data_IF_595315668081
#
_entry.id   IF_595315668081
#
_cell.length_a   1.000
_cell.length_b   1.000
_cell.length_c   1.000
_cell.angle_alpha   90.00
_cell.angle_beta   90.00
_cell.angle_gamma   90.00
#
_symmetry.space_group_name_H-M   'P 1'
#
loop_
_entity.id
_entity.type
_entity.pdbx_description
1 polymer ?
#
# COMPACT_ATOMS: atom_id res chain seq x y z
N UNK A 1 21.05 1.16 44.16
CA UNK A 1 22.13 1.59 42.44
C UNK A 1 21.67 1.01 41.40
N UNK A 2 21.01 1.67 40.36
CA UNK A 2 20.30 1.05 39.18
C UNK A 2 20.95 1.29 38.12
N UNK A 3 21.58 -0.17 37.15
CA UNK A 3 22.31 -0.52 36.51
C UNK A 3 21.09 -0.49 35.44
N UNK A 4 20.08 -0.21 35.16
CA UNK A 4 19.47 -0.55 33.42
C UNK A 4 20.13 0.20 32.42
N UNK A 5 21.68 -0.98 32.14
CA UNK A 5 22.34 -0.78 31.06
C UNK A 5 21.34 -1.71 29.63
N UNK A 6 20.80 -1.19 28.70
CA UNK A 6 20.27 -1.80 27.81
C UNK A 6 21.30 -2.24 27.51
N UNK A 7 21.17 -3.73 27.45
CA UNK A 7 21.50 -4.40 26.59
C UNK A 7 21.55 -3.94 24.88
N UNK A 8 23.65 -4.06 24.48
CA UNK A 8 23.66 -3.24 23.41
C UNK A 8 24.19 -4.38 22.38
N UNK A 9 23.65 -4.89 21.37
CA UNK A 9 23.65 -5.61 20.53
C UNK A 9 25.59 -5.43 19.82
N UNK A 10 25.91 -6.53 20.01
CA UNK A 10 27.00 -7.61 19.20
C UNK A 10 27.13 -6.89 17.94
N UNK A 11 28.30 -6.87 17.69
CA UNK A 11 28.77 -6.35 15.89
C UNK A 11 28.10 -7.53 14.94
N UNK A 12 28.07 -8.98 15.42
CA UNK A 12 27.52 -10.18 15.01
C UNK A 12 26.27 -10.17 15.06
N UNK A 13 25.17 -9.73 15.98
CA UNK A 13 23.94 -9.50 16.20
C UNK A 13 23.50 -8.37 14.87
N UNK A 14 24.07 -7.18 14.83
CA UNK A 14 23.85 -6.34 14.07
C UNK A 14 23.57 -6.41 12.34
N UNK A 15 24.68 -7.22 11.89
CA UNK A 15 25.26 -7.89 11.07
C UNK A 15 23.87 -9.05 10.41
N UNK A 16 23.59 -9.85 11.39
CA UNK A 16 22.48 -10.76 11.59
C UNK A 16 21.06 -10.21 11.58
N UNK A 17 20.77 -9.28 11.67
CA UNK A 17 19.51 -8.66 12.04
C UNK A 17 19.81 -7.68 10.30
N UNK A 18 20.58 -6.86 9.75
CA UNK A 18 20.21 -6.82 8.74
C UNK A 18 20.55 -7.12 7.34
N UNK A 19 21.22 -8.69 7.54
CA UNK A 19 20.57 -10.10 6.98
C UNK A 19 19.47 -10.69 6.91
N UNK A 20 18.83 -10.38 8.10
CA UNK A 20 17.42 -11.09 7.96
C UNK A 20 16.14 -9.85 7.72
N UNK A 21 16.63 -8.51 7.65
CA UNK A 21 15.62 -7.29 7.01
C UNK A 21 16.30 -7.45 5.55
N UNK A 22 17.33 -7.32 4.97
CA UNK A 22 17.65 -7.89 3.83
C UNK A 22 16.46 -9.21 3.19
N UNK A 23 16.46 -9.99 3.36
CA UNK A 23 15.96 -11.38 3.14
C UNK A 23 14.16 -11.44 3.37
N UNK A 24 14.26 -10.57 4.26
CA UNK A 24 12.27 -9.86 4.40
C UNK A 24 11.70 -9.20 3.13
N UNK A 25 12.70 -7.97 2.73
CA UNK A 25 12.75 -7.24 1.83
C UNK A 25 12.35 -8.04 0.15
N UNK A 26 13.81 -8.73 0.40
CA UNK A 26 13.44 -9.83 -1.02
C UNK A 26 12.03 -10.78 -0.97
N UNK A 27 11.82 -11.82 0.06
CA UNK A 27 10.60 -11.81 -0.01
C UNK A 27 9.40 -11.10 0.08
N UNK A 28 9.42 -9.94 0.42
CA UNK A 28 8.00 -8.81 0.27
C UNK A 28 8.17 -8.80 -1.51
N UNK A 29 9.29 -8.49 -1.92
CA UNK A 29 9.68 -8.04 -3.47
C UNK A 29 9.13 -9.12 -4.42
N UNK A 30 9.34 -10.60 -4.00
CA UNK A 30 8.96 -11.82 -4.75
C UNK A 30 7.30 -11.49 -4.85
N UNK A 31 6.82 -11.62 -3.51
CA UNK A 31 5.18 -11.95 -3.16
C UNK A 31 4.61 -10.96 -3.82
N UNK A 32 5.30 -9.68 -3.63
CA UNK A 32 4.48 -8.17 -4.63
C UNK A 32 4.38 -8.68 -6.22
N UNK A 33 5.73 -9.35 -6.68
CA UNK A 33 5.70 -9.66 -8.21
C UNK A 33 4.94 -10.68 -7.97
N UNK A 34 5.06 -11.11 -7.78
CA UNK A 34 3.69 -12.81 -7.99
C UNK A 34 2.64 -12.26 -7.89
N UNK A 35 2.08 -11.41 -6.93
CA UNK A 35 0.99 -10.97 -6.87
C UNK A 35 0.57 -9.53 -8.19
N UNK A 36 1.00 -9.11 -8.59
CA UNK A 36 1.34 -8.02 -9.96
C UNK A 36 0.92 -8.72 -11.08
N UNK A 37 1.32 -10.08 -11.34
CA UNK A 37 1.64 -10.84 -12.66
C UNK A 37 0.43 -11.99 -12.60
N UNK A 38 -0.44 -12.16 -11.35
CA UNK A 38 -1.53 -12.99 -10.79
C UNK A 38 -2.28 -12.53 -12.13
N UNK A 39 -2.72 -14.17 -12.98
CA UNK A 39 -3.60 -14.03 -13.49
C UNK A 39 -4.97 -14.67 -12.91
N UNK A 40 -4.61 -14.67 -11.38
CA UNK A 40 -6.38 -15.58 -11.05
C UNK A 40 -7.47 -14.27 -10.32
N UNK A 41 -8.13 -14.97 -10.82
CA UNK A 41 -9.70 -14.05 -10.63
C UNK A 41 -10.19 -14.33 -9.24
N UNK A 42 -10.78 -13.37 -8.69
CA UNK A 42 -11.15 -13.37 -6.96
C UNK A 42 -12.95 -12.72 -7.34
N UNK A 43 -14.08 -13.23 -6.47
CA UNK A 43 -15.26 -12.82 -6.87
C UNK A 43 -15.43 -11.50 -6.10
N UNK A 44 -16.25 -10.71 -6.13
CA UNK A 44 -16.95 -9.60 -5.39
C UNK A 44 -16.84 -9.78 -4.28
N UNK A 45 -16.92 -10.57 -3.38
CA UNK A 45 -17.51 -11.13 -1.87
C UNK A 45 -15.94 -11.46 -1.30
N UNK A 46 -14.67 -11.98 -1.73
CA UNK A 46 -13.35 -11.95 -2.16
C UNK A 46 -12.78 -10.87 -2.08
N UNK A 47 -12.88 -9.87 -3.08
CA UNK A 47 -12.62 -8.37 -3.18
C UNK A 47 -12.60 -7.49 -2.10
N UNK A 48 -13.89 -7.61 -1.58
CA UNK A 48 -14.58 -6.70 -0.81
C UNK A 48 -13.87 -6.98 0.50
N UNK A 49 -13.68 -7.85 0.86
CA UNK A 49 -12.79 -8.50 2.32
C UNK A 49 -11.41 -8.41 2.23
N UNK A 50 -10.83 -8.26 1.36
CA UNK A 50 -9.24 -8.08 0.58
C UNK A 50 -8.99 -6.30 0.81
N UNK A 51 -9.79 -5.92 0.34
CA UNK A 51 -10.40 -3.92 0.31
C UNK A 51 -10.76 -3.70 1.97
N UNK A 52 -11.12 -4.07 2.61
CA UNK A 52 -12.05 -3.99 3.94
C UNK A 52 -12.93 -3.09 3.47
N UNK A 53 -13.40 -3.01 2.34
CA UNK A 53 -15.01 -2.39 1.72
C UNK A 53 -16.00 -3.31 1.83
N UNK A 54 -17.29 -2.73 1.99
CA UNK A 54 -18.41 -3.52 1.53
C UNK A 54 -18.63 -3.89 0.19
N UNK A 55 -19.52 -4.88 0.04
CA UNK A 55 -19.40 -5.07 -1.62
C UNK A 55 -20.24 -3.90 -2.70
N UNK A 56 -21.26 -3.25 -2.05
CA UNK A 56 -21.66 -2.31 -2.88
C UNK A 56 -20.54 -1.00 -3.03
N UNK A 57 -19.67 -0.44 -2.30
CA UNK A 57 -18.68 0.62 -2.45
C UNK A 57 -18.09 -0.13 -3.43
N UNK A 58 -17.21 -1.68 -3.38
CA UNK A 58 -16.52 -2.46 -4.53
C UNK A 58 -17.11 -1.78 -6.04
N UNK A 59 -18.66 -2.91 -6.07
CA UNK A 59 -19.40 -2.17 -7.41
C UNK A 59 -19.63 -0.97 -7.56
N UNK A 60 -19.33 0.20 -6.82
CA UNK A 60 -19.44 1.60 -7.38
C UNK A 60 -18.37 2.16 -7.75
N UNK A 61 -17.24 1.59 -6.90
CA UNK A 61 -15.52 1.84 -7.69
C UNK A 61 -15.39 1.32 -8.83
N UNK A 62 -16.11 -0.03 -9.22
CA UNK A 62 -16.07 -0.44 -10.81
C UNK A 62 -16.51 0.76 -11.61
N UNK A 63 -17.87 0.64 -11.08
CA UNK A 63 -18.39 1.59 -12.45
C UNK A 63 -18.13 3.64 -12.02
N UNK A 64 -17.05 3.65 -11.35
CA UNK A 64 -16.63 4.80 -11.28
C UNK A 64 -15.37 4.64 -12.34
N UNK A 65 -14.98 3.08 -12.57
CA UNK A 65 -14.07 3.07 -13.08
C UNK A 65 -12.47 3.38 -12.63
N UNK A 66 -12.83 3.36 -11.37
CA UNK A 66 -11.20 3.17 -10.19
C UNK A 66 -11.26 2.27 -9.91
N UNK A 67 -11.71 0.70 -9.92
CA UNK A 67 -11.09 -0.42 -9.73
C UNK A 67 -11.77 -1.57 -11.09
N UNK A 68 -10.83 -2.00 -11.73
CA UNK A 68 -10.63 -2.65 -12.95
C UNK A 68 -11.78 -4.22 -12.94
N UNK A 69 -12.59 -4.39 -13.37
CA UNK A 69 -13.04 -5.43 -13.12
C UNK A 69 -14.15 -6.18 -14.42
N UNK A 70 -13.82 -7.89 -14.81
CA UNK A 70 -14.68 -8.77 -15.81
C UNK A 70 -16.09 -8.76 -14.56
N UNK A 71 -17.02 -8.25 -15.73
CA UNK A 71 -18.76 -8.54 -15.54
C UNK A 71 -19.05 -9.42 -16.52
N UNK A 72 -20.35 -10.17 -15.98
CA UNK A 72 -20.87 -11.00 -16.94
C UNK A 72 -21.96 -11.60 -16.01
N UNK A 73 -22.84 -12.13 -16.78
CA UNK A 73 -24.40 -12.71 -16.79
C UNK A 73 -24.41 -14.11 -16.42
N UNK A 74 -24.61 -14.09 -14.44
CA UNK A 74 -25.29 -15.69 -14.85
C UNK A 74 -26.09 -16.15 -15.15
N UNK A 75 -26.79 -17.28 -15.09
CA UNK A 75 -27.78 -18.06 -15.52
C UNK A 75 -28.40 -17.56 -15.11
N UNK A 76 -29.13 -16.58 -13.70
CA UNK A 76 -29.83 -15.75 -13.53
C UNK A 76 -30.00 -14.48 -13.76
N UNK A 77 -29.11 -14.38 -14.73
CA UNK A 77 -29.07 -13.42 -15.37
C UNK A 77 -28.73 -12.02 -14.39
N UNK A 78 -28.19 -12.60 -12.96
CA UNK A 78 -27.49 -11.37 -12.37
C UNK A 78 -26.22 -10.93 -12.76
N UNK A 79 -25.87 -10.00 -12.51
CA UNK A 79 -24.43 -9.74 -12.88
C UNK A 79 -23.40 -10.05 -11.62
N UNK A 80 -22.42 -10.28 -12.41
CA UNK A 80 -20.91 -10.73 -11.37
C UNK A 80 -19.86 -10.17 -11.74
N UNK A 81 -18.79 -10.40 -11.09
CA UNK A 81 -17.81 -9.86 -11.36
C UNK A 81 -16.47 -10.20 -10.89
N UNK A 82 -15.71 -9.96 -11.80
CA UNK A 82 -14.13 -11.17 -11.36
C UNK A 82 -12.76 -10.03 -11.19
N UNK A 83 -12.36 -10.00 -10.26
CA UNK A 83 -11.28 -9.26 -10.18
C UNK A 83 -9.73 -9.85 -9.99
N UNK A 84 -9.11 -9.22 -10.96
CA UNK A 84 -7.71 -10.08 -10.95
C UNK A 84 -7.10 -9.43 -9.51
N UNK A 85 -6.70 -10.58 -9.06
CA UNK A 85 -5.40 -10.29 -7.74
C UNK A 85 -4.90 -9.07 -7.64
N UNK A 86 -4.30 -9.06 -8.85
CA UNK A 86 -2.97 -7.85 -9.45
C UNK A 86 -3.90 -6.38 -9.60
N UNK A 87 -4.98 -6.10 -10.08
CA UNK A 87 -5.79 -5.28 -9.92
C UNK A 87 -6.37 -4.78 -8.53
N UNK A 88 -6.53 -5.89 -7.44
CA UNK A 88 -7.16 -5.55 -5.84
C UNK A 88 -5.56 -5.21 -5.07
N UNK A 89 -4.31 -5.28 -5.57
CA UNK A 89 -3.14 -5.19 -4.95
C UNK A 89 -2.63 -3.88 -5.56
N UNK A 90 -2.49 -3.37 -6.82
CA UNK A 90 -2.62 -2.02 -7.47
C UNK A 90 -3.62 -0.76 -7.00
N UNK A 91 -4.94 -0.71 -6.91
CA UNK A 91 -5.68 -0.40 -6.01
C UNK A 91 -5.41 0.21 -4.66
N UNK A 92 -4.76 -0.97 -3.84
CA UNK A 92 -4.47 -0.94 -2.70
C UNK A 92 -3.24 -0.22 -2.62
N UNK A 93 -2.28 -0.16 -3.18
CA UNK A 93 -1.45 0.82 -3.22
C UNK A 93 -1.21 2.20 -3.65
N UNK A 94 -2.17 2.52 -4.85
CA UNK A 94 -2.40 3.60 -5.31
C UNK A 94 -3.57 4.30 -4.48
N UNK A 95 -4.44 3.95 -3.53
CA UNK A 95 -4.76 4.33 -2.55
C UNK A 95 -4.11 4.98 -0.94
N UNK A 96 -3.01 3.88 -0.14
CA UNK A 96 -2.18 4.40 0.24
C UNK A 96 -1.02 5.46 0.08
N UNK A 97 -0.87 5.47 -1.17
CA UNK A 97 -0.26 6.91 -1.71
C UNK A 97 -0.92 8.04 -1.47
N UNK A 98 -2.32 8.20 -1.72
CA UNK A 98 -3.46 9.34 -2.36
C UNK A 98 -3.42 9.53 -0.54
N UNK A 99 -3.48 8.47 0.54
CA UNK A 99 -3.40 9.04 2.32
C UNK A 99 -1.99 9.83 2.58
N UNK A 100 -1.16 9.72 1.62
CA UNK A 100 0.12 10.78 2.23
C UNK A 100 -0.07 11.92 1.08
N UNK A 101 -1.21 12.54 1.58
CA UNK A 101 -1.61 13.96 1.24
C UNK A 101 -0.42 14.66 1.92
N UNK A 102 1.14 14.56 1.48
CA UNK A 102 1.41 15.79 2.23
C UNK A 102 1.33 16.98 1.34
N UNK A 103 0.43 17.78 2.52
CA UNK A 103 -0.14 19.01 2.24
C UNK A 103 1.10 19.71 1.86
N UNK A 104 1.63 19.86 0.79
CA UNK A 104 2.61 20.89 0.22
C UNK A 104 2.14 22.19 1.05
N UNK A 105 2.34 21.93 1.79
CA UNK A 105 3.17 23.47 2.93
C UNK A 105 4.25 24.17 1.58
N UNK A 106 3.75 25.59 1.19
CA UNK A 106 3.91 25.54 0.35
C UNK A 106 5.52 25.91 1.35
N UNK A 107 6.85 25.57 0.79
CA UNK A 107 8.26 25.80 1.13
C UNK A 107 8.10 27.15 1.28
N UNK A 108 8.38 27.73 2.59
CA UNK A 108 9.42 29.19 2.54
C UNK A 108 10.35 29.60 1.09
N UNK A 109 10.30 30.24 0.20
CA UNK A 109 11.79 29.71 -0.18
C UNK A 109 13.02 30.02 0.72
N UNK A 110 13.98 30.03 -0.10
CA UNK A 110 15.09 30.27 0.90
C UNK A 110 15.61 31.51 1.21
N UNK A 111 15.04 32.07 0.21
CA UNK A 111 15.18 33.73 0.18
C UNK A 111 14.28 34.31 1.20
N UNK A 112 13.22 33.84 1.17
CA UNK A 112 12.11 34.69 2.27
C UNK A 112 12.67 33.99 3.62
N UNK A 113 12.98 33.14 3.95
CA UNK A 113 13.61 32.23 5.11
C UNK A 113 14.68 33.07 5.57
N UNK A 114 15.41 33.49 4.53
CA UNK A 114 17.13 34.40 4.67
C UNK A 114 16.63 35.78 5.28
N UNK A 115 15.41 36.60 4.40
CA UNK A 115 14.87 37.92 5.09
C UNK A 115 14.45 37.69 6.36
N UNK A 116 13.84 36.83 6.72
CA UNK A 116 13.37 36.92 8.24
C UNK A 116 14.60 36.76 9.41
N UNK A 117 15.27 36.16 8.82
CA UNK A 117 17.09 35.63 9.77
C UNK A 117 17.97 36.77 9.97
N UNK A 118 17.74 37.51 8.55
CA UNK A 118 18.71 38.67 8.34
C UNK A 118 18.24 40.31 8.80
N UNK A 119 17.33 40.00 8.67
CA UNK A 119 16.18 41.70 8.70
C UNK A 119 15.61 41.41 10.47
N UNK A 120 16.72 41.66 10.98
CA UNK A 120 16.51 42.24 12.26
C UNK A 120 17.67 43.00 12.24
#
# INVERSE_FOLDING_TARGET
>A
MNENSIPTMTRSEKLLLEKIEGLERLIKAILNKEAENSIEEISLSKAAKKLHLSPDTVVDLVKKGQLEARTYKDGDRKTRYRFKVSSIHNFQKETKYDHISIHAEEFESAEDMAKRIFNV
#
